data_IF_298092974715
#
_entry.id   IF_298092974715
#
_cell.length_a   1.000
_cell.length_b   1.000
_cell.length_c   1.000
_cell.angle_alpha   90.00
_cell.angle_beta   90.00
_cell.angle_gamma   90.00
#
_symmetry.space_group_name_H-M   'P 1'
#
loop_
_entity.id
_entity.type
_entity.pdbx_description
1 polymer ?
#
# COMPACT_ATOMS: atom_id res chain seq x y z
N UNK A 1 15.78 4.07 -13.01
CA UNK A 1 15.90 5.62 -13.37
C UNK A 1 14.11 5.61 -13.20
N UNK A 2 13.62 6.81 -12.30
CA UNK A 2 11.93 7.07 -11.49
C UNK A 2 10.94 7.52 -13.16
N UNK A 3 10.22 6.84 -13.57
CA UNK A 3 9.81 7.06 -14.76
C UNK A 3 9.04 8.75 -13.92
N UNK A 4 8.54 9.10 -15.11
CA UNK A 4 8.21 10.73 -15.60
C UNK A 4 7.12 10.54 -14.41
N UNK A 5 6.64 12.08 -13.59
CA UNK A 5 5.76 12.30 -12.85
C UNK A 5 4.43 12.66 -13.92
N UNK A 6 3.36 12.21 -12.64
CA UNK A 6 2.06 12.98 -13.67
C UNK A 6 2.25 14.79 -13.34
N UNK A 7 2.03 14.83 -14.40
CA UNK A 7 1.45 16.47 -14.93
C UNK A 7 0.37 16.88 -14.32
N UNK A 8 -0.38 15.98 -14.02
CA UNK A 8 -1.43 16.94 -13.88
C UNK A 8 -1.39 17.99 -12.45
N UNK A 9 -2.42 18.82 -13.29
CA UNK A 9 -3.23 20.25 -12.05
C UNK A 9 -3.46 19.71 -10.55
N UNK A 10 -4.38 18.65 -11.01
CA UNK A 10 -5.01 18.22 -9.41
C UNK A 10 -4.26 17.93 -8.95
N UNK A 11 -2.98 17.79 -8.76
CA UNK A 11 -1.95 17.05 -7.72
C UNK A 11 -0.77 18.80 -7.41
N UNK A 12 -0.82 19.43 -8.23
CA UNK A 12 0.00 20.72 -8.64
C UNK A 12 -0.14 21.18 -6.98
N UNK A 13 -1.31 21.50 -5.86
CA UNK A 13 -1.17 21.91 -4.82
C UNK A 13 -0.69 20.82 -3.47
N UNK A 14 -0.27 20.14 -3.78
CA UNK A 14 -0.06 18.86 -2.91
C UNK A 14 1.33 19.01 -2.55
N UNK A 15 1.69 19.03 -1.45
CA UNK A 15 3.24 18.81 -0.75
C UNK A 15 4.45 18.14 -1.59
N UNK A 16 3.66 16.67 -2.35
CA UNK A 16 4.47 16.02 -2.43
C UNK A 16 3.57 15.20 -3.77
N UNK A 17 3.20 16.23 -4.62
CA UNK A 17 2.64 15.96 -5.82
C UNK A 17 3.44 14.31 -6.56
N UNK A 18 4.50 13.95 -6.91
CA UNK A 18 5.47 12.93 -7.07
C UNK A 18 4.54 11.40 -6.35
N UNK A 19 4.29 11.59 -5.57
CA UNK A 19 3.49 10.54 -4.65
C UNK A 19 2.51 10.33 -5.02
N UNK A 20 1.60 10.68 -5.94
CA UNK A 20 0.02 10.36 -6.67
C UNK A 20 0.79 10.67 -7.84
N UNK A 21 -0.23 9.41 -8.61
CA UNK A 21 -1.06 9.25 -10.16
C UNK A 21 -2.46 9.41 -10.64
N UNK A 22 -2.76 9.91 -11.45
CA UNK A 22 -4.32 9.69 -11.88
C UNK A 22 -4.43 7.95 -12.65
N UNK A 23 -5.56 8.29 -13.00
CA UNK A 23 -6.06 7.31 -13.30
C UNK A 23 -5.25 6.99 -15.11
N UNK A 24 -5.78 8.70 -15.67
CA UNK A 24 -5.42 8.65 -16.95
C UNK A 24 -3.90 8.69 -17.25
N UNK A 25 -3.20 9.28 -16.46
CA UNK A 25 -1.40 8.54 -16.17
C UNK A 25 -1.38 7.70 -16.37
N UNK A 26 -1.61 6.73 -15.57
CA UNK A 26 -1.33 5.19 -15.52
C UNK A 26 -1.74 4.71 -16.65
N UNK A 27 -2.97 4.88 -17.23
CA UNK A 27 -3.79 4.06 -18.68
C UNK A 27 -2.53 4.41 -19.78
N UNK A 28 -1.54 5.66 -19.59
CA UNK A 28 -0.76 5.91 -20.70
C UNK A 28 0.51 5.44 -20.37
N UNK A 29 0.52 4.97 -19.13
CA UNK A 29 2.15 4.81 -18.70
C UNK A 29 2.50 3.46 -17.97
N UNK A 30 1.33 2.59 -18.18
CA UNK A 30 1.38 1.44 -17.32
C UNK A 30 2.17 0.23 -17.72
N UNK A 31 2.46 0.15 -19.44
CA UNK A 31 3.84 -0.21 -19.89
C UNK A 31 5.02 -0.18 -20.00
N UNK A 32 5.55 1.24 -19.25
CA UNK A 32 6.87 1.57 -19.58
C UNK A 32 7.73 0.82 -18.58
N UNK A 33 8.91 0.51 -18.78
CA UNK A 33 9.93 -0.86 -18.41
C UNK A 33 10.01 -0.52 -17.09
N UNK A 34 9.98 0.40 -16.41
CA UNK A 34 10.42 0.76 -15.25
C UNK A 34 9.56 0.69 -14.51
N UNK A 35 8.20 0.66 -14.82
CA UNK A 35 7.08 0.87 -13.61
C UNK A 35 6.66 -0.96 -13.30
N UNK A 36 6.23 -0.97 -12.23
CA UNK A 36 5.39 -1.90 -11.72
C UNK A 36 4.27 -1.55 -10.69
N UNK A 37 3.13 -2.12 -11.66
CA UNK A 37 2.22 -1.75 -10.39
C UNK A 37 1.48 -2.69 -10.01
N UNK A 38 1.49 -2.43 -8.57
CA UNK A 38 1.10 -3.56 -7.27
C UNK A 38 -0.59 -3.02 -6.90
N UNK A 39 -1.38 -4.58 -6.85
CA UNK A 39 -2.59 -4.25 -6.11
C UNK A 39 -2.60 -4.66 -4.90
N UNK A 40 -2.95 -4.46 -3.61
CA UNK A 40 -2.91 -4.72 -2.39
C UNK A 40 -4.82 -4.16 -1.97
N UNK A 41 -5.11 -5.20 -1.13
CA UNK A 41 -6.62 -5.03 -1.15
C UNK A 41 -6.92 -5.58 -0.28
N UNK A 42 -8.34 -5.25 0.93
CA UNK A 42 -8.30 -6.14 1.99
C UNK A 42 -9.37 -7.84 1.50
N UNK A 43 -10.17 -7.67 0.65
CA UNK A 43 -10.16 -9.02 -0.02
C UNK A 43 -9.00 -9.41 -0.68
N UNK A 44 -8.69 -10.38 -0.41
CA UNK A 44 -7.18 -11.41 -0.49
C UNK A 44 -7.69 -12.05 -2.16
N UNK A 45 -8.92 -12.12 -2.61
CA UNK A 45 -9.36 -13.22 -3.47
C UNK A 45 -9.62 -11.90 -4.92
N UNK A 46 -9.95 -10.79 -4.18
CA UNK A 46 -9.76 -9.52 -5.36
C UNK A 46 -9.34 -9.57 -6.81
N UNK A 47 -8.59 -9.43 -6.41
CA UNK A 47 -7.41 -9.66 -7.73
C UNK A 47 -7.63 -10.75 -8.87
N UNK A 48 -7.77 -11.90 -8.15
CA UNK A 48 -8.39 -13.22 -9.42
C UNK A 48 -9.14 -12.50 -10.05
N UNK A 49 -10.53 -11.85 -9.39
CA UNK A 49 -11.42 -11.97 -9.79
C UNK A 49 -11.34 -10.99 -11.47
N UNK A 50 -10.62 -9.97 -11.32
CA UNK A 50 -9.55 -8.78 -12.38
C UNK A 50 -8.84 -8.19 -11.94
N UNK A 51 -7.79 -7.77 -12.30
CA UNK A 51 -6.81 -6.66 -12.08
C UNK A 51 -6.68 -5.68 -13.16
N UNK A 52 -5.92 -4.43 -13.27
CA UNK A 52 -5.00 -3.59 -13.88
C UNK A 52 -4.17 -4.66 -14.72
N UNK A 53 -4.13 -4.56 -16.06
CA UNK A 53 -3.32 -5.11 -16.67
C UNK A 53 -1.93 -5.38 -16.75
N UNK A 54 -1.44 -5.90 -16.60
CA UNK A 54 0.30 -5.83 -15.84
C UNK A 54 0.35 -5.73 -14.47
N UNK A 55 -0.68 -5.32 -13.55
CA UNK A 55 -0.57 -5.21 -11.94
C UNK A 55 -0.08 -6.88 -11.37
N UNK A 56 0.73 -6.65 -10.15
CA UNK A 56 1.04 -7.47 -9.04
C UNK A 56 0.35 -7.76 -8.09
N UNK A 57 0.22 -8.96 -7.48
CA UNK A 57 -0.46 -8.90 -5.99
C UNK A 57 0.74 -8.73 -5.30
N UNK A 58 0.39 -7.94 -4.19
CA UNK A 58 1.25 -7.93 -2.85
C UNK A 58 0.04 -7.82 -2.01
N UNK A 59 -0.24 -9.53 -1.06
CA UNK A 59 -1.07 -9.42 0.00
C UNK A 59 -0.36 -9.11 1.39
N UNK A 60 -1.10 -7.94 2.15
CA UNK A 60 -0.82 -7.65 2.90
C UNK A 60 -0.65 -8.32 4.27
N UNK A 61 -1.48 -9.35 4.55
CA UNK A 61 -1.51 -10.43 5.51
C UNK A 61 -0.16 -11.24 5.37
N UNK A 62 -0.22 -11.79 4.03
CA UNK A 62 1.22 -13.38 3.89
C UNK A 62 1.79 -12.53 3.31
N UNK A 63 2.24 -11.75 2.64
CA UNK A 63 3.74 -11.22 2.33
C UNK A 63 4.50 -10.27 2.80
N UNK A 64 3.78 -9.08 4.04
CA UNK A 64 4.12 -8.08 4.33
C UNK A 64 4.25 -8.51 6.10
N UNK A 65 3.53 -9.17 6.96
CA UNK A 65 3.71 -9.55 8.03
C UNK A 65 4.59 -10.95 7.98
N UNK A 66 5.47 -10.89 9.02
CA UNK A 66 5.95 -12.20 9.64
C UNK A 66 4.67 -13.11 10.58
N UNK A 67 4.45 -14.80 9.13
CA UNK A 67 3.90 -15.67 9.80
C UNK A 67 3.86 -15.79 11.48
N UNK A 68 4.87 -15.30 12.25
CA UNK A 68 4.31 -16.07 13.83
C UNK A 68 4.54 -14.92 14.95
N UNK A 69 5.78 -13.99 14.66
CA UNK A 69 5.07 -12.47 15.17
C UNK A 69 4.50 -11.91 14.69
N UNK A 70 4.04 -10.68 15.64
CA UNK A 70 2.73 -9.65 15.41
C UNK A 70 4.18 -8.91 14.94
N UNK A 71 4.58 -9.00 13.88
CA UNK A 71 5.81 -7.85 12.93
C UNK A 71 5.34 -7.91 11.59
N UNK A 72 6.49 -6.98 10.94
CA UNK A 72 6.67 -6.87 9.54
C UNK A 72 7.34 -8.09 9.10
N UNK A 73 7.65 -8.28 8.11
CA UNK A 73 8.80 -9.19 7.17
C UNK A 73 9.98 -8.19 7.79
N UNK A 74 11.18 -8.77 7.53
CA UNK A 74 13.06 -8.23 7.74
C UNK A 74 13.04 -8.19 6.25
N UNK A 75 14.07 -7.88 6.96
CA UNK A 75 14.99 -6.86 5.13
C UNK A 75 15.56 -8.18 4.04
N UNK A 76 15.09 -9.39 4.73
CA UNK A 76 15.91 -10.52 3.61
C UNK A 76 14.15 -10.96 3.62
N UNK A 77 13.04 -10.98 4.13
CA UNK A 77 11.57 -11.55 3.43
C UNK A 77 11.29 -10.33 2.29
N UNK A 78 11.69 -9.00 2.87
CA UNK A 78 11.19 -7.97 1.58
C UNK A 78 11.70 -8.27 0.67
N UNK A 79 13.28 -8.33 0.47
CA UNK A 79 14.14 -8.51 -0.65
C UNK A 79 13.46 -9.61 -1.58
N UNK A 80 13.35 -10.53 -1.06
CA UNK A 80 12.92 -11.93 -1.41
C UNK A 80 11.33 -11.84 -1.93
N UNK A 81 10.50 -11.00 -1.69
CA UNK A 81 9.31 -10.56 -2.10
C UNK A 81 8.89 -9.62 -3.49
N UNK A 82 9.76 -8.51 -3.46
CA UNK A 82 9.95 -7.87 -4.25
C UNK A 82 11.12 -8.38 -5.11
N UNK A 83 11.69 -9.28 -5.04
CA UNK A 83 12.72 -10.46 -6.19
C UNK A 83 11.79 -10.76 -7.33
N UNK A 84 10.98 -11.66 -6.23
CA UNK A 84 9.89 -12.59 -6.90
C UNK A 84 9.12 -11.70 -7.57
N UNK A 85 8.12 -10.26 -7.43
CA UNK A 85 7.29 -9.88 -8.02
C UNK A 85 8.05 -8.83 -9.06
N UNK A 86 9.40 -9.24 -9.52
CA UNK A 86 10.13 -8.09 -10.52
C UNK A 86 10.37 -6.58 -9.89
N UNK A 87 10.35 -5.83 -9.20
CA UNK A 87 10.55 -4.66 -8.70
C UNK A 87 12.09 -4.89 -7.86
N UNK A 88 12.98 -4.15 -8.45
CA UNK A 88 14.62 -3.68 -8.18
C UNK A 88 14.32 -2.02 -7.72
N UNK A 89 15.47 -1.83 -7.43
CA UNK A 89 15.70 -0.86 -5.78
C UNK A 89 15.45 0.39 -7.14
N UNK A 90 15.47 0.22 -8.02
CA UNK A 90 14.86 2.03 -9.00
C UNK A 90 13.80 1.39 -9.47
N UNK A 91 13.17 0.70 -9.32
CA UNK A 91 11.47 0.78 -9.70
C UNK A 91 10.80 1.99 -9.31
N UNK A 92 9.97 1.91 -10.13
CA UNK A 92 8.64 2.83 -9.89
C UNK A 92 7.89 2.05 -9.56
N UNK A 93 7.35 2.32 -8.33
CA UNK A 93 6.46 1.45 -8.12
C UNK A 93 4.86 2.05 -7.77
N UNK A 94 4.09 2.07 -8.42
CA UNK A 94 2.53 2.33 -7.99
C UNK A 94 1.46 1.28 -7.30
N UNK A 95 0.98 1.76 -6.38
CA UNK A 95 0.47 1.12 -5.59
C UNK A 95 -1.35 1.41 -5.54
N UNK A 96 -2.56 0.79 -6.09
CA UNK A 96 -3.66 0.62 -5.81
C UNK A 96 -4.86 -0.81 -5.16
N UNK A 97 -6.13 -0.31 -4.94
CA UNK A 97 -6.32 -1.03 -4.11
C UNK A 97 -8.27 -0.83 -3.99
N UNK A 98 -8.75 -2.09 -3.14
CA UNK A 98 -10.19 -1.71 -2.94
C UNK A 98 -10.06 -0.68 -1.80
N UNK A 99 -11.38 -0.63 -1.40
CA UNK A 99 -12.11 0.63 -0.15
C UNK A 99 -10.94 1.58 0.12
N UNK A 100 -11.03 2.16 -0.81
CA UNK A 100 -10.76 3.81 -0.91
C UNK A 100 -8.92 4.08 -0.60
N UNK A 101 -8.23 2.77 -1.21
CA UNK A 101 -6.78 2.82 -1.40
C UNK A 101 -6.30 2.26 0.18
N UNK A 102 -7.08 1.91 1.38
CA UNK A 102 -6.57 1.59 3.17
C UNK A 102 -5.24 0.96 2.80
N UNK A 103 -5.07 -0.76 1.91
CA UNK A 103 -4.29 -1.59 2.23
C UNK A 103 -3.43 -0.92 0.97
N UNK A 104 -3.43 -0.39 0.31
CA UNK A 104 -2.68 0.20 -0.43
C UNK A 104 -1.61 1.50 -0.03
N UNK A 105 -2.18 2.33 0.94
CA UNK A 105 -1.95 3.05 1.60
C UNK A 105 -0.60 2.64 2.30
N UNK A 106 -1.20 1.44 3.54
CA UNK A 106 -0.57 0.49 4.62
C UNK A 106 0.46 0.03 3.80
N UNK A 107 0.74 -0.93 2.49
CA UNK A 107 1.59 -1.20 1.16
C UNK A 107 3.15 -0.41 1.33
N UNK A 108 2.41 0.56 0.78
CA UNK A 108 3.37 2.12 0.81
C UNK A 108 3.99 2.66 1.92
N UNK A 109 3.47 2.34 2.71
CA UNK A 109 3.81 2.63 4.26
C UNK A 109 5.09 1.56 4.75
N UNK A 110 4.98 0.99 4.78
CA UNK A 110 5.48 -0.65 4.83
C UNK A 110 7.12 -0.50 3.87
N UNK A 111 6.84 -0.20 2.63
CA UNK A 111 7.67 0.07 1.98
C UNK A 111 8.46 0.94 1.73
N UNK A 112 8.30 2.29 2.93
CA UNK A 112 9.11 3.27 3.26
C UNK A 112 9.26 2.85 4.57
N UNK A 113 9.13 1.80 5.08
CA UNK A 113 10.44 1.43 6.54
C UNK A 113 11.48 0.45 5.63
N UNK A 114 11.38 0.01 4.45
CA UNK A 114 12.63 -0.08 3.98
C UNK A 114 13.01 0.63 2.71
N UNK A 115 12.28 2.06 2.72
CA UNK A 115 13.29 3.20 2.05
C UNK A 115 13.12 2.96 0.90
N UNK A 116 12.18 2.03 0.13
CA UNK A 116 11.75 2.41 -1.55
C UNK A 116 11.72 4.18 -1.36
N UNK A 117 12.43 4.48 -3.04
CA UNK A 117 12.20 5.83 -2.82
C UNK A 117 10.94 6.30 -3.53
N UNK A 118 10.65 5.06 -4.78
CA UNK A 118 9.48 5.95 -5.91
C UNK A 118 8.79 5.05 -5.62
N UNK A 119 7.30 5.21 -4.48
CA UNK A 119 6.49 4.32 -4.48
C UNK A 119 5.24 5.25 -4.71
N UNK A 120 4.50 5.16 -5.33
CA UNK A 120 3.05 6.03 -5.79
C UNK A 120 1.23 5.59 -5.48
N UNK A 121 0.60 5.99 -5.01
CA UNK A 121 -0.67 5.59 -5.16
C UNK A 121 -1.43 6.22 -6.17
N UNK A 122 -2.24 5.55 -6.69
CA UNK A 122 -3.36 5.34 -7.72
C UNK A 122 -4.65 5.90 -6.98
N UNK A 123 -4.33 7.67 -7.86
CA UNK A 123 -5.81 8.38 -6.89
C UNK A 123 -7.13 7.43 -6.92
N UNK A 124 -7.75 7.48 -5.99
CA UNK A 124 -8.81 6.84 -6.15
C UNK A 124 -8.80 5.52 -6.74
N UNK A 125 -7.67 4.65 -6.80
CA UNK A 125 -7.71 3.47 -6.51
C UNK A 125 -8.29 2.77 -7.64
N UNK A 126 -8.38 1.36 -6.95
CA UNK A 126 -9.54 0.52 -7.70
C UNK A 126 -10.89 0.75 -8.08
N UNK A 127 -11.69 1.23 -7.11
CA UNK A 127 -13.00 1.84 -7.75
C UNK A 127 -12.71 3.10 -8.55
N UNK A 128 -11.68 3.76 -8.49
CA UNK A 128 -11.82 4.97 -9.68
C UNK A 128 -12.13 4.07 -11.20
N UNK A 129 -10.84 3.47 -11.09
CA UNK A 129 -10.22 2.66 -12.35
C UNK A 129 -11.31 1.93 -12.65
N UNK A 130 -12.29 1.30 -12.56
CA UNK A 130 -13.66 0.74 -12.54
C UNK A 130 -14.31 1.63 -12.98
N UNK A 131 -15.28 2.42 -12.32
CA UNK A 131 -16.40 3.63 -12.41
C UNK A 131 -15.73 4.12 -13.77
N UNK A 132 -14.71 4.93 -14.45
CA UNK A 132 -14.18 5.19 -15.48
C UNK A 132 -13.95 4.35 -16.72
N UNK A 133 -14.40 3.10 -16.51
CA UNK A 133 -14.98 2.25 -17.58
C UNK A 133 -13.39 1.36 -17.76
N UNK A 134 -12.58 1.59 -17.53
CA UNK A 134 -11.39 0.93 -17.57
C UNK A 134 -10.88 -0.32 -17.76
N UNK A 135 -9.92 -1.05 -18.53
CA UNK A 135 -9.93 -2.32 -18.63
C UNK A 135 -9.16 -3.14 -17.42
N UNK A 136 -9.90 -4.11 -17.52
CA UNK A 136 -9.23 -5.04 -16.13
C UNK A 136 -9.38 -7.03 -17.06
N UNK A 137 -8.03 -7.36 -16.60
CA UNK A 137 -7.82 -8.29 -16.75
C UNK A 137 -7.92 -9.65 -15.78
N UNK A 138 -7.99 -10.54 -16.21
CA UNK A 138 -7.87 -12.02 -15.32
C UNK A 138 -6.64 -12.55 -15.70
N UNK A 139 -5.64 -12.42 -16.73
CA UNK A 139 -4.75 -12.57 -16.91
C UNK A 139 -3.29 -12.57 -16.01
N UNK A 140 -2.58 -13.93 -15.69
CA UNK A 140 -1.40 -13.67 -14.67
C UNK A 140 -0.29 -13.00 -15.35
N UNK A 141 -0.10 -11.47 -15.06
CA UNK A 141 1.21 -10.80 -14.88
C UNK A 141 2.41 -11.94 -14.87
N UNK A 142 2.60 -11.52 -16.30
CA UNK A 142 4.69 -12.14 -16.42
C UNK A 142 5.61 -11.76 -16.05
N UNK A 143 5.90 -11.73 -15.10
CA UNK A 143 7.04 -11.41 -13.91
C UNK A 143 8.56 -12.08 -14.39
N UNK A 144 9.39 -11.05 -14.42
CA UNK A 144 10.73 -11.81 -14.39
C UNK A 144 11.55 -10.76 -12.87
N UNK A 145 11.88 -11.96 -12.18
CA UNK A 145 12.62 -11.74 -11.38
C UNK A 145 13.95 -11.03 -11.43
N UNK A 146 13.53 -9.88 -9.88
CA UNK A 146 15.00 -9.02 -10.19
C UNK A 146 15.76 -8.99 -8.78
N UNK A 147 16.99 -8.64 -9.00
CA UNK A 147 17.66 -8.33 -7.96
C UNK A 147 17.28 -7.07 -7.30
N UNK A 148 16.65 -7.50 -5.98
CA UNK A 148 16.62 -6.86 -4.80
C UNK A 148 17.54 -6.21 -3.71
N UNK A 149 17.83 -5.78 -3.02
CA UNK A 149 18.90 -5.43 -1.89
C UNK A 149 18.27 -6.09 -0.66
N UNK A 150 19.15 -6.77 0.21
CA UNK A 150 18.60 -6.74 1.41
C UNK A 150 19.05 -5.02 2.18
N UNK A 151 18.32 -4.62 2.53
CA UNK A 151 18.07 -3.43 3.12
C UNK A 151 17.52 -3.81 4.67
N UNK A 152 18.74 -2.97 5.51
CA UNK A 152 17.95 -2.95 7.05
C UNK A 152 16.64 -2.24 7.26
N UNK A 153 15.28 -2.70 8.19
CA UNK A 153 14.13 -1.63 8.39
C UNK A 153 14.50 -0.85 8.72
N UNK A 154 14.02 0.24 9.04
CA UNK A 154 14.10 1.45 9.72
C UNK A 154 12.52 2.06 10.23
N UNK A 155 12.50 1.63 11.27
CA UNK A 155 10.96 1.46 12.28
C UNK A 155 11.20 3.01 12.93
N UNK A 156 12.01 3.88 12.94
CA UNK A 156 12.12 5.01 14.06
C UNK A 156 11.67 6.36 13.28
N UNK A 157 11.59 6.21 11.99
CA UNK A 157 11.71 7.60 11.34
C UNK A 157 9.83 7.61 10.97
N UNK A 158 8.93 6.98 10.85
CA UNK A 158 7.35 6.29 10.61
C UNK A 158 6.42 5.46 10.91
N UNK A 159 6.95 5.00 11.93
CA UNK A 159 6.46 4.00 12.79
C UNK A 159 6.33 4.07 14.46
N UNK A 160 5.66 4.22 15.59
CA UNK A 160 5.61 4.64 17.00
C UNK A 160 5.34 2.94 17.35
N UNK A 161 5.74 2.61 18.42
CA UNK A 161 5.45 1.75 19.27
C UNK A 161 4.56 2.34 20.41
N UNK A 162 4.12 0.83 21.53
CA UNK A 162 3.72 1.42 22.41
C UNK A 162 4.10 2.06 23.56
N UNK A 163 5.53 2.09 23.83
CA UNK A 163 5.99 2.90 24.86
C UNK A 163 6.50 4.72 24.65
N UNK A 164 6.13 4.57 22.98
CA UNK A 164 6.86 6.28 22.23
C UNK A 164 5.51 6.82 22.35
N UNK A 165 4.20 6.51 22.21
CA UNK A 165 2.45 6.62 22.34
C UNK A 165 2.70 7.05 23.83
N UNK A 166 2.98 6.11 24.97
CA UNK A 166 3.12 6.45 26.18
C UNK A 166 3.68 7.76 26.41
N UNK A 167 4.93 7.83 26.04
CA UNK A 167 5.89 8.84 26.41
C UNK A 167 5.49 10.13 25.64
N UNK A 168 4.08 10.02 24.81
CA UNK A 168 3.79 11.18 24.08
C UNK A 168 2.54 11.78 23.77
N UNK A 169 2.56 11.15 25.48
CA UNK A 169 1.10 11.91 26.15
C UNK A 169 1.21 13.43 26.43
N UNK A 170 -0.07 14.42 26.05
CA UNK A 170 -0.37 15.62 26.20
C UNK A 170 -0.11 16.47 24.72
N UNK A 171 0.88 15.64 23.97
CA UNK A 171 1.06 16.19 22.62
C UNK A 171 -0.15 15.88 21.32
N UNK A 172 -0.60 16.34 20.73
CA UNK A 172 -1.36 15.58 19.52
C UNK A 172 -1.23 14.34 19.22
N UNK A 173 -2.47 13.33 19.25
CA UNK A 173 -2.41 12.11 19.00
C UNK A 173 -4.05 11.78 18.53
N UNK A 174 -3.86 11.33 16.95
CA UNK A 174 -5.54 11.21 16.08
C UNK A 174 -5.73 9.71 16.34
N UNK A 175 -7.03 9.78 16.72
CA UNK A 175 -7.84 8.46 16.13
C UNK A 175 -8.20 8.65 15.30
N UNK A 176 -8.21 7.63 13.84
CA UNK A 176 -8.98 7.46 12.66
C UNK A 176 -10.22 6.48 12.48
N UNK A 177 -10.20 5.94 13.87
CA UNK A 177 -11.46 5.00 14.01
C UNK A 177 -13.06 5.92 13.97
N UNK A 178 -14.05 4.85 13.43
CA UNK A 178 -15.43 5.47 13.88
C UNK A 178 -15.52 6.20 15.22
N UNK A 179 -16.40 7.43 14.81
CA UNK A 179 -17.04 8.00 16.27
C UNK A 179 -17.49 7.21 17.19
N UNK A 180 -18.11 5.82 17.02
CA UNK A 180 -18.91 4.70 18.30
C UNK A 180 -17.35 3.81 18.30
N UNK A 181 -16.09 3.46 17.74
CA UNK A 181 -14.85 2.96 18.25
C UNK A 181 -14.27 4.43 19.06
N UNK A 182 -14.31 5.24 18.90
CA UNK A 182 -13.86 6.57 19.92
C UNK A 182 -14.60 6.54 21.07
N UNK A 183 -15.56 6.48 21.02
CA UNK A 183 -16.49 6.74 22.51
C UNK A 183 -16.78 5.54 23.29
N UNK A 184 -16.19 4.31 22.66
CA UNK A 184 -16.14 3.02 23.44
C UNK A 184 -17.61 2.50 23.25
N UNK A 185 -18.27 2.49 22.50
CA UNK A 185 -19.60 1.93 21.68
C UNK A 185 -19.76 0.68 21.38
N UNK A 186 -18.45 0.65 20.76
CA UNK A 186 -18.11 -0.43 19.83
C UNK A 186 -16.62 -0.79 19.73
N UNK A 187 -16.10 -1.96 19.89
CA UNK A 187 -14.69 -2.13 20.24
C UNK A 187 -14.05 -2.56 18.38
N UNK A 188 -14.81 -2.47 17.39
CA UNK A 188 -14.58 -2.20 16.04
C UNK A 188 -15.39 -1.94 15.07
N UNK A 189 -15.64 -1.41 13.98
CA UNK A 189 -15.35 -0.47 12.75
C UNK A 189 -17.69 -1.03 13.13
N UNK A 190 -18.28 0.11 12.19
CA UNK A 190 -19.42 -0.38 11.90
C UNK A 190 -20.02 -1.58 10.81
N UNK A 191 -20.50 -2.46 10.93
CA UNK A 191 -21.06 -3.61 9.47
C UNK A 191 -19.87 -4.57 9.77
N UNK A 192 -19.18 -4.64 10.85
CA UNK A 192 -17.55 -5.74 10.95
C UNK A 192 -17.86 -6.71 12.22
N UNK A 193 -18.15 -7.44 12.09
CA UNK A 193 -17.93 -8.43 12.89
C UNK A 193 -17.77 -7.86 14.93
N UNK A 194 -17.61 -7.89 16.03
CA UNK A 194 -16.66 -6.94 16.57
C UNK A 194 -15.38 -8.03 17.05
N UNK A 195 -14.16 -7.65 16.85
CA UNK A 195 -12.94 -8.11 17.14
C UNK A 195 -12.80 -8.19 18.51
N UNK A 196 -11.84 -9.73 18.84
CA UNK A 196 -12.52 -9.53 20.70
C UNK A 196 -11.55 -9.32 21.59
N UNK A 197 -11.41 -7.81 21.30
CA UNK A 197 -10.75 -6.68 22.35
C UNK A 197 -11.64 -7.22 23.68
N UNK A 198 -10.73 -8.00 24.79
CA UNK A 198 -11.41 -8.03 25.85
C UNK A 198 -11.96 -7.06 27.07
N UNK A 199 -11.50 -5.68 25.85
CA UNK A 199 -12.45 -4.43 26.65
C UNK A 199 -12.30 -3.47 25.81
N UNK A 200 -12.98 -2.85 25.30
CA UNK A 200 -13.16 -1.42 24.69
C UNK A 200 -12.61 -0.58 25.29
N UNK A 201 -12.23 0.55 24.33
CA UNK A 201 -11.39 1.75 24.72
C UNK A 201 -12.43 2.48 25.35
#
# INVERSE_FOLDING_TARGET
MSVVLDPSPKFAEYAHPEVLVSTEWLAQNKELPNLVLVESDEDVLLYETGHIPGAVKIDWHTDLNDPVTRDYVDGVGFATLLSRVGISRDTTVVIYGDKSNWWASYALWVFKLFGHEDVRLLDGGRDSWIAEGRELTREETKVTPSDYPVVERDDSKIRAFRDDVLNHFGNPLIDVRSAVEYSGERTHMPDYPDEGALRGG
#
